data_IF_697776874243
#
_entry.id   IF_697776874243
#
_cell.length_a   1.000
_cell.length_b   1.000
_cell.length_c   1.000
_cell.angle_alpha   90.00
_cell.angle_beta   90.00
_cell.angle_gamma   90.00
#
_symmetry.space_group_name_H-M   'P 1'
#
loop_
_entity.id
_entity.type
_entity.pdbx_description
1 polymer ?
#
# COMPACT_ATOMS: atom_id res chain seq x y z
N UNK A 1 39.82 -11.33 -2.35
CA UNK A 1 40.37 -11.50 -1.13
C UNK A 1 40.97 -10.25 -0.08
N UNK A 2 41.21 -9.02 -1.08
CA UNK A 2 42.13 -8.00 -0.38
C UNK A 2 40.97 -6.65 0.14
N UNK A 3 39.72 -7.32 -1.03
CA UNK A 3 38.75 -5.67 -0.28
C UNK A 3 38.23 -6.00 1.22
N UNK A 4 38.29 -7.22 1.47
CA UNK A 4 37.80 -7.83 3.20
C UNK A 4 38.60 -7.40 4.39
N UNK A 5 39.98 -7.19 3.58
CA UNK A 5 41.29 -6.52 5.06
C UNK A 5 40.72 -5.25 5.57
N UNK A 6 40.49 -4.66 3.82
CA UNK A 6 40.94 -3.21 4.10
C UNK A 6 39.34 -2.73 4.71
N UNK A 7 38.23 -3.48 4.65
CA UNK A 7 36.64 -3.70 5.28
C UNK A 7 37.09 -3.53 6.44
N UNK A 8 37.57 -4.61 6.95
CA UNK A 8 37.87 -5.24 8.52
C UNK A 8 38.50 -3.95 9.15
N UNK A 9 39.34 -3.47 8.28
CA UNK A 9 40.26 -2.66 9.27
C UNK A 9 39.59 -1.11 9.49
N UNK A 10 38.57 -1.13 8.65
CA UNK A 10 37.77 0.18 8.87
C UNK A 10 37.14 0.02 10.18
N UNK A 11 36.63 -1.07 9.50
CA UNK A 11 35.48 -1.67 10.89
C UNK A 11 36.05 -1.42 12.35
N UNK A 12 37.04 -2.03 12.35
CA UNK A 12 37.74 -1.73 13.87
C UNK A 12 38.17 0.27 14.00
N UNK A 13 39.04 0.24 13.10
CA UNK A 13 39.46 1.56 13.66
C UNK A 13 37.83 2.94 14.04
N UNK A 14 36.94 2.24 13.31
CA UNK A 14 35.86 3.29 13.35
C UNK A 14 34.92 2.88 13.94
N UNK A 15 34.84 1.85 15.18
CA UNK A 15 34.07 1.31 16.34
C UNK A 15 32.84 1.02 15.80
N UNK A 16 32.46 0.37 13.96
CA UNK A 16 31.57 0.28 13.19
C UNK A 16 30.72 -0.96 13.90
N UNK A 17 31.29 -2.08 14.81
CA UNK A 17 30.94 -3.36 15.24
C UNK A 17 29.93 -2.67 16.79
N UNK A 18 29.95 -1.60 17.62
CA UNK A 18 29.35 -1.36 18.52
C UNK A 18 27.76 -0.33 17.89
N UNK A 19 27.80 0.10 16.08
CA UNK A 19 26.94 1.28 15.89
C UNK A 19 26.67 0.67 14.55
N UNK A 20 26.24 -0.43 14.36
CA UNK A 20 25.82 -1.13 13.04
C UNK A 20 24.54 -0.57 12.88
N UNK A 21 24.12 -0.01 11.39
CA UNK A 21 22.98 0.58 11.10
C UNK A 21 22.08 -1.15 10.74
N UNK A 22 21.04 -1.34 10.95
CA UNK A 22 20.47 -2.32 10.38
C UNK A 22 19.57 -2.23 8.79
N UNK A 23 19.70 -2.11 8.26
CA UNK A 23 19.01 -2.16 6.80
C UNK A 23 19.66 -2.85 5.48
N UNK A 24 18.39 -2.75 4.19
CA UNK A 24 19.18 -3.65 3.30
C UNK A 24 20.12 -2.34 2.37
N UNK A 25 21.67 -2.85 2.65
CA UNK A 25 22.30 -2.23 1.33
C UNK A 25 22.60 -2.81 0.23
N UNK A 26 22.31 -1.91 -1.02
CA UNK A 26 23.14 -2.43 -2.30
C UNK A 26 24.54 -2.71 -2.59
N UNK A 27 25.28 -3.92 -3.00
CA UNK A 27 26.21 -3.45 -3.46
C UNK A 27 26.54 -4.29 -4.49
N UNK A 28 27.30 -2.74 -5.36
CA UNK A 28 27.30 -3.55 -6.95
C UNK A 28 28.61 -3.98 -7.19
N UNK A 29 28.60 -4.57 -8.26
CA UNK A 29 30.14 -5.62 -8.74
C UNK A 29 31.22 -4.59 -8.97
N UNK A 30 31.97 -4.12 -8.36
CA UNK A 30 33.03 -3.22 -8.77
C UNK A 30 33.13 -2.31 -7.86
N UNK A 31 32.03 -2.59 -6.71
CA UNK A 31 32.41 -1.06 -5.74
C UNK A 31 33.88 -1.99 -4.75
N UNK A 32 34.40 -0.61 -4.09
CA UNK A 32 35.23 -0.85 -3.21
C UNK A 32 35.34 -0.80 -1.76
N UNK A 33 36.00 -1.58 -0.52
CA UNK A 33 35.77 -1.66 0.19
C UNK A 33 35.01 -0.50 0.93
N UNK A 34 35.74 1.10 0.79
CA UNK A 34 35.81 2.28 1.02
C UNK A 34 34.34 2.79 0.58
N UNK A 35 33.77 2.66 -0.68
CA UNK A 35 32.29 3.21 -0.49
C UNK A 35 31.29 1.96 -0.12
N UNK A 36 31.34 0.82 0.37
CA UNK A 36 30.40 -0.44 1.01
C UNK A 36 30.70 0.06 2.62
N UNK A 37 31.75 0.62 3.04
CA UNK A 37 31.72 0.98 4.16
C UNK A 37 31.23 2.01 4.58
N UNK A 38 31.33 3.12 3.85
CA UNK A 38 30.69 4.50 3.84
C UNK A 38 29.04 3.82 3.81
N UNK A 39 28.59 3.59 2.83
CA UNK A 39 27.12 3.07 2.65
C UNK A 39 26.97 2.62 3.59
N UNK A 40 27.57 1.71 4.54
CA UNK A 40 26.74 1.03 6.12
C UNK A 40 27.11 1.47 7.19
N UNK A 41 28.16 2.11 7.14
CA UNK A 41 28.58 3.37 8.16
C UNK A 41 27.36 4.22 8.43
N UNK A 42 27.22 5.12 7.18
CA UNK A 42 25.97 6.29 6.97
C UNK A 42 24.59 5.86 6.91
N UNK A 43 24.44 4.40 7.00
CA UNK A 43 23.39 4.10 6.96
C UNK A 43 22.46 4.01 5.66
N UNK A 44 23.13 4.40 4.19
CA UNK A 44 22.57 4.73 2.82
C UNK A 44 21.75 3.56 2.38
N UNK A 45 20.89 3.13 3.17
CA UNK A 45 20.05 2.03 2.53
C UNK A 45 19.26 2.29 1.21
N UNK A 46 19.20 1.06 0.60
CA UNK A 46 18.94 1.25 -0.62
C UNK A 46 17.02 0.28 -0.50
N UNK A 47 16.09 1.27 -0.80
CA UNK A 47 14.71 0.99 -0.47
C UNK A 47 14.50 -0.65 -1.02
N UNK A 48 13.19 -1.23 -1.27
CA UNK A 48 12.57 -2.41 -1.47
C UNK A 48 11.43 -1.89 -1.72
N UNK A 49 10.98 -2.21 -3.24
CA UNK A 49 9.69 -2.05 -3.47
C UNK A 49 8.61 -3.12 -3.48
N UNK A 50 7.44 -2.40 -2.71
CA UNK A 50 6.54 -3.13 -1.08
C UNK A 50 5.23 -2.89 -2.21
N UNK A 51 4.97 -3.84 -3.23
CA UNK A 51 3.76 -4.19 -3.86
C UNK A 51 2.81 -4.39 -3.11
N UNK A 52 2.06 -3.31 -2.69
CA UNK A 52 0.27 -3.78 -1.67
C UNK A 52 -0.99 -4.32 -3.09
N UNK A 53 -1.18 -5.26 -2.65
CA UNK A 53 -1.99 -5.87 -3.94
C UNK A 53 -3.54 -5.66 -3.42
N UNK A 54 -4.71 -5.27 -4.11
CA UNK A 54 -5.76 -5.37 -3.62
C UNK A 54 -6.40 -6.47 -2.72
N UNK A 55 -6.45 -6.68 -1.33
CA UNK A 55 -7.07 -7.56 -0.13
C UNK A 55 -8.24 -7.55 0.87
N UNK A 56 -8.55 -8.34 0.58
CA UNK A 56 -10.15 -8.39 1.37
C UNK A 56 -9.60 -7.82 3.15
N UNK A 57 -8.85 -8.85 3.52
CA UNK A 57 -8.24 -8.79 4.85
C UNK A 57 -7.45 -7.95 5.35
N UNK A 58 -7.40 -7.72 6.71
CA UNK A 58 -6.23 -7.08 7.05
C UNK A 58 -4.75 -7.92 7.33
N UNK A 59 -5.88 -9.15 7.94
CA UNK A 59 -4.77 -10.52 8.04
C UNK A 59 -3.99 -10.47 6.72
N UNK A 60 -4.47 -10.73 5.35
CA UNK A 60 -3.64 -10.84 4.29
C UNK A 60 -2.99 -9.54 4.03
N UNK A 61 -3.40 -8.64 4.01
CA UNK A 61 -2.33 -7.15 4.15
C UNK A 61 -1.13 -7.40 4.80
N UNK A 62 -1.07 -7.52 5.84
CA UNK A 62 -0.16 -7.82 6.89
C UNK A 62 0.94 -9.34 6.89
N UNK A 63 0.20 -9.96 6.19
CA UNK A 63 0.99 -11.29 5.71
C UNK A 63 2.06 -10.89 4.16
N UNK A 64 1.02 -9.80 3.28
CA UNK A 64 2.10 -9.71 2.30
C UNK A 64 2.69 -8.53 2.44
N UNK A 65 2.51 -7.66 3.46
CA UNK A 65 3.51 -6.43 3.64
C UNK A 65 5.01 -7.07 4.48
N UNK A 66 4.22 -8.19 5.10
CA UNK A 66 6.18 -8.80 6.38
C UNK A 66 6.46 -9.08 5.34
N UNK A 67 6.34 -10.05 4.16
CA UNK A 67 7.30 -10.74 2.96
C UNK A 67 8.41 -10.04 2.56
N UNK A 68 8.26 -9.07 2.40
CA UNK A 68 8.91 -7.61 1.90
C UNK A 68 9.71 -6.84 3.15
N UNK A 69 9.33 -6.87 4.41
CA UNK A 69 9.87 -5.97 5.15
C UNK A 69 10.37 -6.57 6.85
N UNK A 70 11.18 -5.88 7.22
CA UNK A 70 11.48 -7.16 8.95
C UNK A 70 10.41 -6.98 9.82
N UNK A 71 9.13 -6.25 9.58
CA UNK A 71 7.87 -6.23 10.12
C UNK A 71 7.26 -7.62 10.64
N UNK A 72 6.81 -7.91 11.70
CA UNK A 72 5.73 -9.31 11.88
C UNK A 72 4.45 -8.93 11.38
N UNK A 73 4.35 -9.79 10.80
CA UNK A 73 2.65 -9.83 10.34
C UNK A 73 1.82 -9.55 11.41
N UNK A 74 2.03 -10.02 12.59
CA UNK A 74 1.23 -10.51 14.06
C UNK A 74 0.99 -8.98 14.85
N UNK A 75 2.58 -8.46 14.67
CA UNK A 75 2.22 -7.13 15.21
C UNK A 75 1.82 -5.99 14.28
N UNK A 76 2.19 -5.93 12.85
CA UNK A 76 1.04 -5.17 11.90
C UNK A 76 -0.45 -4.95 11.90
N UNK A 77 -0.85 -6.23 12.45
CA UNK A 77 -2.46 -7.01 12.42
C UNK A 77 -2.91 -6.48 13.42
N UNK A 78 -2.01 -6.52 14.83
CA UNK A 78 -2.68 -5.85 16.17
C UNK A 78 -2.60 -4.63 16.25
N UNK A 79 -1.94 -4.07 15.62
CA UNK A 79 -1.77 -2.34 15.28
C UNK A 79 -3.02 -1.72 14.42
N UNK A 80 -2.77 -2.23 13.48
CA UNK A 80 -4.09 -2.12 12.27
C UNK A 80 -5.68 -2.39 12.91
N UNK A 81 -5.76 -3.50 14.46
CA UNK A 81 -7.02 -3.67 14.62
C UNK A 81 -7.10 -2.66 16.15
N UNK A 82 -6.15 -2.44 16.45
CA UNK A 82 -5.87 -1.14 17.92
C UNK A 82 -7.43 -0.16 17.36
N UNK A 83 -8.08 0.21 18.10
CA UNK A 83 -9.21 1.26 17.67
C UNK A 83 -8.34 2.94 17.50
N UNK A 84 -7.41 2.75 18.44
CA UNK A 84 -6.53 4.42 18.65
C UNK A 84 -5.98 4.63 17.58
N UNK A 85 -5.03 3.60 17.30
CA UNK A 85 -4.34 3.73 15.81
C UNK A 85 -5.24 4.03 14.95
N UNK A 86 -6.13 3.29 14.71
CA UNK A 86 -7.32 3.92 13.15
C UNK A 86 -7.68 5.12 13.52
N UNK A 87 -8.17 5.82 14.51
CA UNK A 87 -8.55 6.96 15.07
C UNK A 87 -7.33 7.98 15.03
N UNK A 88 -6.13 8.07 14.72
CA UNK A 88 -5.18 8.22 14.99
C UNK A 88 -4.84 9.12 13.51
N UNK A 89 -5.67 8.04 12.79
CA UNK A 89 -5.10 8.01 10.64
C UNK A 89 -6.40 8.45 10.45
N UNK A 90 -7.31 8.20 11.17
CA UNK A 90 -8.63 9.22 10.83
C UNK A 90 -9.37 8.01 10.10
N UNK A 91 -9.36 6.80 10.75
CA UNK A 91 -10.59 5.82 10.68
C UNK A 91 -10.75 4.92 11.14
N UNK A 92 -11.62 4.01 10.99
CA UNK A 92 -12.20 3.08 12.26
C UNK A 92 -11.23 1.53 11.66
N UNK A 93 -11.64 0.30 12.56
CA UNK A 93 -10.99 -1.02 12.48
C UNK A 93 -11.78 -1.73 11.26
N UNK A 94 -12.86 -0.82 10.71
CA UNK A 94 -13.40 -1.41 9.53
C UNK A 94 -13.33 -0.99 8.36
N UNK A 95 -12.89 0.71 8.20
CA UNK A 95 -12.29 1.43 7.37
C UNK A 95 -10.59 1.10 7.24
N UNK A 96 -9.48 0.90 8.17
CA UNK A 96 -8.70 1.37 7.90
C UNK A 96 -8.12 0.90 6.62
N UNK A 97 -8.79 -0.40 6.07
CA UNK A 97 -8.10 -1.06 5.02
C UNK A 97 -8.08 -0.06 3.69
N UNK A 98 -9.06 1.07 3.87
CA UNK A 98 -8.79 2.11 2.87
C UNK A 98 -7.94 2.84 2.61
N UNK A 99 -7.12 2.70 4.05
CA UNK A 99 -5.87 3.71 3.60
C UNK A 99 -4.73 3.32 2.37
N UNK A 100 -5.26 1.75 2.42
CA UNK A 100 -3.67 0.93 1.74
C UNK A 100 -4.12 1.06 -0.03
N UNK A 101 -3.42 2.00 -0.48
CA UNK A 101 -4.06 1.98 -2.07
C UNK A 101 -3.02 0.86 -2.68
N UNK A 102 -3.90 0.68 -3.80
CA UNK A 102 -2.86 -0.99 -4.15
C UNK A 102 -2.04 0.03 -5.45
N UNK A 103 -0.52 -0.59 -5.08
CA UNK A 103 0.56 0.12 -5.76
C UNK A 103 1.85 -0.52 -5.33
N UNK A 104 2.62 0.04 -6.04
CA UNK A 104 4.37 -0.96 -5.37
C UNK A 104 4.61 0.57 -5.02
N UNK A 105 5.42 0.58 -3.64
CA UNK A 105 6.06 1.86 -2.90
C UNK A 105 7.69 1.75 -2.55
N UNK A 106 7.87 2.61 -2.65
CA UNK A 106 9.70 2.36 -2.12
C UNK A 106 9.89 2.50 -0.88
N UNK A 107 10.04 1.49 0.10
CA UNK A 107 9.97 1.86 1.41
C UNK A 107 11.51 0.92 1.58
N UNK A 108 12.00 1.45 3.23
CA UNK A 108 13.30 0.84 3.83
C UNK A 108 12.51 -0.34 4.34
N UNK A 109 13.33 -1.40 4.40
CA UNK A 109 13.07 -2.63 4.76
C UNK A 109 13.20 -2.59 6.18
N UNK A 110 13.29 -1.96 7.04
CA UNK A 110 13.51 -1.38 8.40
C UNK A 110 12.47 -0.57 8.98
N UNK A 111 11.96 -0.24 8.25
CA UNK A 111 10.56 0.98 8.70
C UNK A 111 9.71 0.35 10.00
N UNK A 112 9.48 1.23 10.71
CA UNK A 112 8.69 0.74 11.70
C UNK A 112 7.55 1.43 11.62
N UNK A 113 6.54 0.04 11.95
CA UNK A 113 5.11 0.35 12.23
C UNK A 113 4.47 1.23 11.66
N UNK A 114 4.53 2.16 12.84
CA UNK A 114 4.39 3.59 12.88
C UNK A 114 4.55 4.54 11.43
N UNK A 115 6.14 4.35 11.17
CA UNK A 115 6.80 5.28 9.71
C UNK A 115 5.99 4.56 8.80
N UNK A 116 5.47 3.14 8.70
CA UNK A 116 4.83 2.74 7.85
C UNK A 116 3.72 2.98 7.49
N UNK A 117 2.88 2.90 8.98
CA UNK A 117 1.47 3.77 8.98
C UNK A 117 1.16 5.37 8.10
N UNK A 118 2.24 5.57 8.54
CA UNK A 118 2.33 7.66 8.26
C UNK A 118 2.65 7.28 6.81
N UNK A 119 3.41 6.73 6.55
CA UNK A 119 3.84 6.94 4.63
C UNK A 119 2.48 6.43 4.46
N UNK A 120 1.76 5.14 3.98
CA UNK A 120 0.82 5.12 3.75
C UNK A 120 -0.50 5.79 3.63
N UNK A 121 -1.01 6.76 4.73
CA UNK A 121 -1.74 7.55 4.95
C UNK A 121 -1.49 8.92 3.74
N UNK A 122 0.13 8.89 4.33
CA UNK A 122 0.67 10.38 2.75
C UNK A 122 0.41 10.31 1.75
N UNK A 123 0.39 8.61 1.06
CA UNK A 123 0.31 8.17 0.08
C UNK A 123 -1.09 8.34 -0.43
N UNK A 124 -2.07 7.83 0.50
CA UNK A 124 -3.48 7.71 0.38
C UNK A 124 -3.96 9.26 0.34
N UNK A 125 -3.57 10.20 1.63
CA UNK A 125 -4.05 12.06 1.03
C UNK A 125 -3.72 12.25 -0.63
N UNK A 126 -2.57 11.51 -1.22
CA UNK A 126 -2.10 12.49 -2.45
C UNK A 126 -3.04 11.65 -3.50
N UNK A 127 -2.96 10.56 -3.41
CA UNK A 127 -4.09 9.72 -4.47
C UNK A 127 -5.59 10.21 -4.27
N UNK A 128 -6.32 10.73 -3.17
CA UNK A 128 -6.98 11.39 -2.82
C UNK A 128 -6.86 12.97 -3.17
N UNK A 129 -6.56 13.47 -4.25
CA UNK A 129 -6.56 15.01 -5.37
C UNK A 129 -7.81 15.57 -5.15
N UNK A 130 -7.83 16.92 -5.29
CA UNK A 130 -8.73 17.72 -5.24
C UNK A 130 -10.01 16.99 -6.60
N UNK A 131 -9.26 16.56 -7.46
CA UNK A 131 -10.00 16.08 -8.52
C UNK A 131 -11.17 14.56 -7.93
N UNK A 132 -9.99 14.03 -7.87
CA UNK A 132 -11.15 12.58 -7.20
C UNK A 132 -12.26 12.64 -5.98
N UNK A 133 -11.86 13.92 -5.29
CA UNK A 133 -12.09 14.12 -3.92
C UNK A 133 -13.90 14.77 -4.57
N UNK A 134 -13.89 15.68 -5.58
CA UNK A 134 -14.60 16.55 -6.22
C UNK A 134 -15.21 15.18 -7.12
N UNK A 135 -15.08 14.19 -7.83
CA UNK A 135 -15.80 13.13 -8.24
C UNK A 135 -16.87 12.65 -7.44
N UNK A 136 -15.72 12.17 -6.14
CA UNK A 136 -16.41 11.33 -5.26
C UNK A 136 -17.81 11.46 -4.49
N UNK A 137 -17.57 12.79 -5.03
CA UNK A 137 -18.64 13.80 -3.94
C UNK A 137 -20.01 14.11 -4.63
N UNK A 138 -19.64 14.20 -6.31
CA UNK A 138 -20.60 14.26 -7.30
C UNK A 138 -21.74 12.99 -7.25
N UNK A 139 -20.97 12.14 -6.42
CA UNK A 139 -21.63 10.30 -6.65
C UNK A 139 -22.50 10.18 -5.25
N UNK A 140 -22.13 10.84 -4.22
CA UNK A 140 -22.77 11.47 -2.97
C UNK A 140 -21.84 10.04 -2.01
N UNK A 141 -20.51 10.00 -2.59
CA UNK A 141 -19.84 8.60 -2.15
C UNK A 141 -18.72 9.35 -0.98
N UNK A 142 -18.07 8.80 -0.26
CA UNK A 142 -16.95 9.14 0.96
C UNK A 142 -15.75 8.47 -0.39
N UNK A 143 -14.62 8.62 0.33
CA UNK A 143 -13.27 7.79 -0.14
C UNK A 143 -13.56 6.84 0.06
N UNK A 144 -13.96 6.27 1.49
CA UNK A 144 -14.09 4.78 1.83
C UNK A 144 -14.99 4.05 1.32
N UNK A 145 -16.50 4.52 0.82
CA UNK A 145 -16.56 3.64 0.10
C UNK A 145 -16.79 3.77 -1.55
N UNK A 146 -16.32 4.52 -1.93
CA UNK A 146 -15.51 4.40 -3.32
C UNK A 146 -14.56 3.51 -3.68
N UNK A 147 -13.41 3.41 -2.24
CA UNK A 147 -12.76 2.19 -2.35
C UNK A 147 -13.41 0.72 -2.16
N UNK A 148 -14.32 0.86 -1.31
CA UNK A 148 -15.30 -0.91 -1.11
C UNK A 148 -15.89 -1.11 -2.26
N UNK A 149 -16.25 0.24 -3.11
CA UNK A 149 -17.47 -0.44 -4.03
C UNK A 149 -15.96 -0.92 -5.07
N UNK A 150 -14.73 -0.29 -5.54
CA UNK A 150 -13.85 -0.96 -6.24
C UNK A 150 -13.24 -2.46 -5.75
N UNK A 151 -13.17 -2.69 -4.73
CA UNK A 151 -12.41 -4.00 -3.99
C UNK A 151 -13.95 -5.08 -4.85
N UNK A 152 -15.05 -4.40 -4.14
CA UNK A 152 -16.29 -5.51 -4.64
C UNK A 152 -16.39 -5.65 -6.57
N UNK A 153 -16.24 -4.77 -6.98
CA UNK A 153 -15.81 -4.98 -8.25
C UNK A 153 -14.76 -5.22 -8.84
N UNK A 154 -13.57 -5.44 -8.33
CA UNK A 154 -12.19 -5.91 -8.44
C UNK A 154 -12.51 -7.60 -8.45
N UNK A 155 -13.47 -8.35 -7.34
CA UNK A 155 -13.15 -9.39 -7.01
C UNK A 155 -14.26 -9.88 -8.19
N UNK A 156 -15.68 -9.60 -8.12
CA UNK A 156 -16.20 -10.11 -9.02
C UNK A 156 -15.62 -10.32 -10.43
N UNK A 157 -14.75 -10.01 -10.96
CA UNK A 157 -14.71 -10.27 -12.07
C UNK A 157 -13.27 -10.24 -12.58
N UNK A 158 -12.49 -11.23 -12.86
CA UNK A 158 -10.75 -11.65 -13.50
C UNK A 158 -10.56 -11.03 -14.45
N UNK A 159 -11.35 -10.50 -15.72
CA UNK A 159 -11.32 -9.96 -16.50
C UNK A 159 -11.86 -8.37 -16.91
N UNK A 160 -10.87 -7.44 -17.46
CA UNK A 160 -11.57 -6.01 -17.44
C UNK A 160 -12.52 -5.30 -18.37
N UNK A 161 -13.04 -6.20 -19.53
CA UNK A 161 -13.79 -6.73 -20.03
C UNK A 161 -15.23 -7.02 -19.97
N UNK A 162 -14.84 -8.53 -19.06
CA UNK A 162 -16.32 -9.19 -17.94
C UNK A 162 -16.43 -8.50 -16.70
N UNK A 163 -15.46 -7.50 -16.38
CA UNK A 163 -16.10 -6.81 -15.71
C UNK A 163 -16.82 -5.75 -15.75
N UNK A 164 -17.12 -5.18 -17.06
CA UNK A 164 -18.30 -4.18 -17.29
C UNK A 164 -19.28 -5.13 -17.74
N UNK A 165 -19.23 -6.45 -18.56
CA UNK A 165 -20.07 -6.94 -18.78
C UNK A 165 -21.12 -7.29 -17.50
N UNK A 166 -20.42 -8.39 -16.47
CA UNK A 166 -21.16 -9.35 -15.76
C UNK A 166 -21.22 -8.32 -13.94
N UNK A 167 -20.91 -7.17 -14.25
CA UNK A 167 -21.84 -6.05 -13.48
C UNK A 167 -23.20 -5.45 -14.07
N UNK A 168 -22.98 -5.18 -15.14
CA UNK A 168 -23.90 -4.98 -16.00
C UNK A 168 -24.99 -6.52 -15.39
N UNK A 169 -24.92 -7.72 -15.51
CA UNK A 169 -26.13 -8.52 -15.62
C UNK A 169 -25.98 -8.67 -14.44
N UNK A 170 -25.44 -9.00 -13.28
CA UNK A 170 -25.53 -9.25 -12.10
C UNK A 170 -26.69 -7.77 -11.08
N UNK A 171 -25.84 -6.40 -11.62
CA UNK A 171 -26.85 -5.52 -11.20
C UNK A 171 -28.28 -5.58 -11.80
N UNK A 172 -28.33 -5.95 -12.75
CA UNK A 172 -29.71 -6.40 -14.02
C UNK A 172 -30.44 -6.97 -12.98
N UNK A 173 -30.04 -8.34 -12.73
CA UNK A 173 -30.72 -9.42 -11.83
C UNK A 173 -30.74 -9.00 -10.94
N UNK A 174 -29.88 -8.13 -9.56
CA UNK A 174 -30.43 -8.31 -8.03
C UNK A 174 -31.51 -6.89 -7.88
N UNK A 175 -31.23 -5.85 -9.57
CA UNK A 175 -32.55 -5.13 -9.43
C UNK A 175 -33.63 -5.09 -9.91
N UNK A 176 -34.28 -6.27 -10.57
CA UNK A 176 -35.66 -6.60 -11.27
C UNK A 176 -36.47 -6.98 -9.70
N UNK A 177 -36.52 -6.13 -9.02
CA UNK A 177 -37.45 -6.12 -8.12
C UNK A 177 -37.91 -4.57 -8.59
N UNK A 178 -39.31 -5.13 -8.96
CA UNK A 178 -40.25 -3.92 -9.05
C UNK A 178 -40.71 -3.05 -9.45
N UNK A 179 -39.23 -1.52 -9.79
CA UNK A 179 -39.25 -0.69 -10.24
C UNK A 179 -37.95 -0.48 -10.69
N UNK A 180 -38.15 -0.27 -12.21
CA UNK A 180 -36.93 -0.10 -13.26
C UNK A 180 -36.06 1.28 -13.25
N UNK A 181 -35.95 1.88 -12.07
CA UNK A 181 -35.13 3.18 -11.97
C UNK A 181 -33.79 3.12 -11.35
N UNK A 182 -33.33 2.00 -10.46
CA UNK A 182 -32.60 1.56 -10.12
C UNK A 182 -31.44 1.59 -10.77
N UNK A 183 -31.78 0.84 -11.77
CA UNK A 183 -30.47 0.18 -12.88
C UNK A 183 -30.18 1.04 -14.10
N UNK A 184 -30.37 2.34 -14.32
CA UNK A 184 -29.74 3.03 -14.77
C UNK A 184 -28.87 4.66 -13.88
N UNK A 185 -29.59 4.50 -12.91
CA UNK A 185 -28.31 5.01 -11.42
C UNK A 185 -27.04 4.28 -11.59
N UNK A 186 -27.27 3.09 -10.84
CA UNK A 186 -25.93 2.49 -10.79
C UNK A 186 -25.07 1.92 -11.98
N UNK A 187 -25.39 2.09 -13.21
CA UNK A 187 -24.51 1.85 -14.67
C UNK A 187 -24.17 3.16 -14.35
N UNK A 188 -24.59 4.52 -13.99
CA UNK A 188 -23.68 5.41 -14.64
C UNK A 188 -22.95 5.83 -13.06
N UNK A 189 -23.19 5.06 -12.45
CA UNK A 189 -22.20 5.31 -10.86
C UNK A 189 -21.15 4.58 -11.29
N UNK A 190 -21.01 3.32 -11.75
CA UNK A 190 -19.76 2.89 -12.18
C UNK A 190 -18.93 3.02 -13.50
N UNK A 191 -19.91 3.42 -14.37
CA UNK A 191 -18.79 4.56 -15.56
C UNK A 191 -18.14 5.74 -14.91
N UNK A 192 -18.98 6.74 -13.82
CA UNK A 192 -18.28 7.35 -12.89
C UNK A 192 -17.14 7.03 -11.83
N UNK A 193 -17.00 6.01 -11.66
CA UNK A 193 -16.04 5.22 -10.36
C UNK A 193 -14.95 4.85 -11.05
N UNK A 194 -15.04 3.74 -12.16
CA UNK A 194 -13.66 3.85 -13.76
C UNK A 194 -13.00 5.15 -13.68
N UNK A 195 -14.07 6.56 -13.98
CA UNK A 195 -13.31 7.85 -14.39
C UNK A 195 -12.83 7.97 -13.54
N UNK A 196 -12.75 7.85 -11.82
CA UNK A 196 -12.22 8.35 -10.61
C UNK A 196 -11.12 7.61 -10.42
N UNK A 197 -10.80 6.25 -10.82
CA UNK A 197 -10.05 5.43 -10.92
C UNK A 197 -9.07 5.13 -12.20
N UNK A 198 -9.07 5.30 -13.09
CA UNK A 198 -8.28 4.84 -14.36
C UNK A 198 -7.93 6.82 -14.50
N UNK A 199 -8.29 7.73 -14.22
CA UNK A 199 -7.47 8.92 -14.34
C UNK A 199 -6.21 9.21 -13.93
N UNK A 200 -4.70 8.74 -14.74
CA UNK A 200 -3.62 8.69 -14.50
C UNK A 200 -3.07 9.93 -15.37
#
# INVERSE_FOLDING_TARGET
>A
KHGMCAFRMMARHFDYGKRIKTGRYAIDKGDGALKVFRHMKNGLQTPVNLTIPSVRTLNRLAAEVSKRLMMDSTELYKALSNEDVCRKYGYDTATIACMFIPNTYDIYWNISIDKFLDRMQKESKKFWNFDRMQKAKQLGLTPEQVITLASIIDEETANNAEKMLNYKHNVLLQSMDSRGRYLFQTFQLVKKLQSILVST
#
